data_IF_401711829586
#
_entry.id   IF_401711829586
#
_cell.length_a   1.000
_cell.length_b   1.000
_cell.length_c   1.000
_cell.angle_alpha   90.00
_cell.angle_beta   90.00
_cell.angle_gamma   90.00
#
_symmetry.space_group_name_H-M   'P 1'
#
loop_
_entity.id
_entity.type
_entity.pdbx_description
1 polymer ?
#
# COMPACT_ATOMS: atom_id res chain seq x y z
N UNK A 1 -9.10 -2.25 19.94
CA UNK A 1 -9.14 -3.37 19.15
C UNK A 1 -10.52 -3.46 18.32
N UNK A 2 -11.38 -2.94 17.46
CA UNK A 2 -12.09 -2.28 17.20
C UNK A 2 -12.20 -3.97 15.91
N UNK A 3 -13.16 -5.02 16.14
CA UNK A 3 -13.27 -6.21 15.30
C UNK A 3 -14.22 -6.07 13.81
N UNK A 4 -13.75 -5.72 13.60
CA UNK A 4 -14.03 -5.63 11.60
C UNK A 4 -15.45 -6.54 11.89
N UNK A 5 -16.66 -6.82 11.68
CA UNK A 5 -17.95 -7.50 11.55
C UNK A 5 -18.43 -7.69 10.21
N UNK A 6 -18.30 -8.67 9.73
CA UNK A 6 -19.21 -8.71 8.61
C UNK A 6 -20.39 -9.67 8.41
N UNK A 7 -21.43 -9.24 8.26
CA UNK A 7 -22.58 -9.77 7.88
C UNK A 7 -22.83 -10.39 6.84
N UNK A 8 -23.08 -11.80 6.70
CA UNK A 8 -23.05 -13.09 5.37
C UNK A 8 -24.62 -12.31 4.62
N UNK A 9 -24.84 -11.70 3.77
CA UNK A 9 -26.00 -11.61 3.73
C UNK A 9 -27.14 -12.69 2.67
N UNK A 10 -26.16 -14.40 2.45
CA UNK A 10 -26.73 -15.55 2.04
C UNK A 10 -27.20 -15.99 3.91
N UNK A 11 -26.50 -15.89 4.93
CA UNK A 11 -27.03 -15.89 5.84
C UNK A 11 -27.12 -14.55 7.24
N UNK A 12 -28.11 -13.79 7.11
CA UNK A 12 -28.11 -12.41 7.57
C UNK A 12 -27.81 -12.87 9.92
N UNK A 13 -27.74 -13.84 9.89
CA UNK A 13 -27.73 -14.46 11.28
C UNK A 13 -26.56 -14.89 11.81
N UNK A 14 -25.47 -14.95 11.17
CA UNK A 14 -23.98 -15.24 11.77
C UNK A 14 -23.40 -13.69 11.35
N UNK A 15 -23.04 -13.31 12.50
CA UNK A 15 -22.46 -11.99 12.62
C UNK A 15 -20.76 -12.54 12.99
N UNK A 16 -19.76 -13.04 11.41
CA UNK A 16 -18.43 -13.53 11.73
C UNK A 16 -17.62 -11.95 11.70
N UNK A 17 -16.39 -12.66 12.15
CA UNK A 17 -15.16 -11.20 12.08
C UNK A 17 -15.00 -11.43 10.31
N UNK A 18 -14.98 -10.65 9.83
CA UNK A 18 -14.14 -10.26 8.45
C UNK A 18 -13.01 -11.18 8.28
N UNK A 19 -12.10 -11.21 8.66
CA UNK A 19 -11.54 -12.54 8.78
C UNK A 19 -11.47 -14.15 7.96
N UNK A 20 -12.55 -14.36 9.13
CA UNK A 20 -13.33 -15.60 8.91
C UNK A 20 -13.83 -15.71 7.56
N UNK A 21 -14.70 -14.81 7.14
CA UNK A 21 -15.17 -14.76 5.86
C UNK A 21 -14.25 -14.41 4.47
N UNK A 22 -13.01 -13.55 4.37
CA UNK A 22 -12.22 -13.46 3.76
C UNK A 22 -11.27 -15.15 3.92
N UNK A 23 -10.58 -15.58 4.73
CA UNK A 23 -10.55 -17.02 5.18
C UNK A 23 -11.11 -18.10 4.19
N UNK A 24 -12.36 -18.37 4.30
CA UNK A 24 -13.01 -19.20 3.81
C UNK A 24 -13.43 -18.68 2.57
N UNK A 25 -13.66 -17.80 1.86
CA UNK A 25 -13.50 -17.18 1.10
C UNK A 25 -12.22 -17.61 -0.33
N UNK A 26 -11.20 -17.12 0.41
CA UNK A 26 -9.43 -17.88 0.33
C UNK A 26 -9.38 -19.32 -0.09
N UNK A 27 -9.99 -20.07 0.81
CA UNK A 27 -10.26 -21.65 0.45
C UNK A 27 -11.24 -22.50 0.13
N UNK A 28 -12.03 -22.13 -0.44
CA UNK A 28 -13.08 -21.85 -1.27
C UNK A 28 -12.74 -21.80 -2.71
N UNK A 29 -11.90 -20.76 -3.23
CA UNK A 29 -11.47 -20.65 -4.56
C UNK A 29 -10.21 -21.04 -4.69
N UNK A 30 -9.65 -21.82 -3.60
CA UNK A 30 -8.22 -22.75 -3.58
C UNK A 30 -8.82 -23.85 -3.81
N UNK A 31 -9.81 -24.32 -3.14
CA UNK A 31 -10.48 -25.69 -3.85
C UNK A 31 -10.92 -26.22 -5.03
N UNK A 32 -11.17 -24.74 -5.70
CA UNK A 32 -11.97 -24.71 -6.75
C UNK A 32 -10.74 -25.25 -8.15
N UNK A 33 -9.98 -24.18 -8.14
CA UNK A 33 -8.79 -23.86 -8.81
C UNK A 33 -6.92 -24.40 -8.42
N UNK A 34 -6.97 -24.71 -7.28
CA UNK A 34 -5.97 -25.39 -7.06
C UNK A 34 -6.11 -27.03 -6.03
N UNK A 35 -5.11 -28.13 -5.94
CA UNK A 35 -5.52 -28.98 -5.82
C UNK A 35 -4.68 -29.43 -4.26
N UNK A 36 -5.57 -29.88 -3.34
CA UNK A 36 -5.08 -29.77 -2.06
C UNK A 36 -3.20 -30.45 -1.61
N UNK A 37 -2.94 -29.72 -0.39
CA UNK A 37 -1.35 -29.62 -0.46
C UNK A 37 -0.39 -29.04 -1.42
N UNK A 38 -1.32 -27.92 -2.16
CA UNK A 38 -0.29 -27.12 -3.09
C UNK A 38 0.77 -25.85 -1.81
N UNK A 39 2.21 -26.36 -1.56
CA UNK A 39 3.66 -25.63 -0.91
C UNK A 39 3.40 -24.40 -1.15
N UNK A 40 2.50 -23.84 -1.88
CA UNK A 40 2.08 -22.35 -2.35
C UNK A 40 1.02 -21.55 -1.85
N UNK A 41 0.02 -22.52 -0.88
CA UNK A 41 -0.83 -22.19 -0.22
C UNK A 41 -0.90 -22.89 1.37
N UNK A 42 0.53 -22.12 1.91
CA UNK A 42 0.38 -22.30 3.25
C UNK A 42 -0.56 -21.31 4.41
N UNK A 43 -0.80 -22.16 5.43
CA UNK A 43 -1.89 -21.41 6.30
C UNK A 43 -1.52 -19.88 6.67
N UNK A 44 -0.10 -19.83 7.19
CA UNK A 44 0.63 -18.23 7.19
C UNK A 44 0.61 -17.50 6.22
N UNK A 45 0.61 -18.21 4.75
CA UNK A 45 0.51 -17.20 4.25
C UNK A 45 -1.05 -16.89 3.69
N UNK A 46 -2.30 -17.55 3.83
CA UNK A 46 -3.66 -17.33 3.59
C UNK A 46 -3.70 -16.21 5.19
N UNK A 47 -3.54 -16.32 6.09
CA UNK A 47 -3.58 -15.29 7.36
C UNK A 47 -2.90 -14.17 6.54
N UNK A 48 -1.89 -14.50 6.31
CA UNK A 48 -0.98 -12.69 5.86
C UNK A 48 -2.18 -12.09 4.84
N UNK A 49 -2.32 -12.66 4.02
CA UNK A 49 -3.22 -12.30 2.82
C UNK A 49 -4.59 -11.65 3.08
N UNK A 50 -5.20 -12.14 3.89
CA UNK A 50 -6.60 -11.66 4.78
C UNK A 50 -6.25 -10.71 5.84
N UNK A 51 -4.94 -10.82 6.17
CA UNK A 51 -4.53 -9.39 6.81
C UNK A 51 -4.44 -8.12 5.72
N UNK A 52 -3.44 -7.97 4.86
CA UNK A 52 -3.15 -7.61 3.93
C UNK A 52 -4.37 -6.89 2.46
N UNK A 53 -5.87 -7.52 2.95
CA UNK A 53 -6.53 -7.34 2.58
C UNK A 53 -7.82 -6.09 3.08
N UNK A 54 -7.31 -6.76 4.42
CA UNK A 54 -8.40 -6.38 5.85
C UNK A 54 -7.80 -5.07 6.17
N UNK A 55 -6.33 -4.84 6.03
CA UNK A 55 -5.71 -3.92 6.44
C UNK A 55 -6.34 -2.39 5.68
N UNK A 56 -6.42 -2.48 4.82
CA UNK A 56 -7.57 -0.74 3.64
C UNK A 56 -8.77 -0.73 4.63
N UNK A 57 -9.25 -1.76 5.05
CA UNK A 57 -10.53 -1.54 5.53
C UNK A 57 -10.86 -1.18 7.06
N UNK A 58 -9.73 -1.58 7.69
CA UNK A 58 -9.96 -1.39 9.13
C UNK A 58 -9.50 -0.06 9.18
N UNK A 59 -8.84 0.99 8.25
CA UNK A 59 -8.54 2.07 8.51
C UNK A 59 -9.53 3.25 8.20
N UNK A 60 -10.52 3.68 9.33
CA UNK A 60 -10.42 5.17 9.32
C UNK A 60 -9.09 6.06 9.84
N UNK A 61 -7.86 5.16 9.82
CA UNK A 61 -6.99 6.23 10.30
C UNK A 61 -6.07 5.81 8.99
N UNK A 62 -5.66 5.79 7.85
CA UNK A 62 -5.23 5.35 6.36
C UNK A 62 -4.19 5.38 6.56
N UNK A 63 -3.27 6.87 7.61
CA UNK A 63 -2.23 7.35 7.18
C UNK A 63 -1.02 6.72 7.37
N UNK A 64 -0.67 5.77 8.39
CA UNK A 64 0.36 4.79 8.25
C UNK A 64 0.37 3.77 7.44
N UNK A 65 -0.37 3.23 6.82
CA UNK A 65 -0.32 2.56 5.73
C UNK A 65 0.26 2.99 4.46
N UNK A 66 -0.34 4.34 3.98
CA UNK A 66 -0.38 5.19 2.78
C UNK A 66 0.93 5.64 2.73
N UNK A 67 1.73 6.24 3.74
CA UNK A 67 2.36 7.21 4.17
C UNK A 67 3.51 6.69 3.45
N UNK A 68 4.35 5.07 3.21
CA UNK A 68 5.09 4.57 2.89
C UNK A 68 4.74 4.17 1.16
N UNK A 69 3.71 3.74 0.92
CA UNK A 69 3.08 3.79 -0.64
C UNK A 69 3.66 4.95 -1.35
N UNK A 70 4.19 4.38 -3.05
CA UNK A 70 5.06 5.35 -3.20
C UNK A 70 4.43 5.14 -5.05
N UNK A 71 4.18 5.65 -6.34
CA UNK A 71 4.20 5.17 -7.34
C UNK A 71 5.11 5.47 -8.02
N UNK A 72 6.01 6.01 -7.51
CA UNK A 72 7.90 6.20 -8.31
C UNK A 72 8.68 5.03 -7.30
N UNK A 73 9.03 4.29 -8.23
CA UNK A 73 10.26 3.53 -7.87
C UNK A 73 11.69 4.18 -7.09
N UNK A 74 11.93 5.41 -7.33
CA UNK A 74 13.05 6.70 -7.37
C UNK A 74 12.34 6.91 -5.70
N UNK A 75 11.17 7.26 -5.22
CA UNK A 75 10.93 7.57 -3.92
C UNK A 75 11.08 6.68 -3.04
N UNK A 76 10.67 5.37 -3.46
CA UNK A 76 10.49 3.95 -2.45
C UNK A 76 12.02 3.75 -2.29
N UNK A 77 13.04 4.02 -3.56
CA UNK A 77 14.37 3.72 -2.97
C UNK A 77 14.80 4.91 -2.38
N UNK A 78 14.64 6.17 -2.36
CA UNK A 78 15.35 7.25 -1.51
C UNK A 78 14.86 7.04 -0.31
N UNK A 79 13.25 7.17 0.11
CA UNK A 79 12.82 6.50 2.08
C UNK A 79 13.72 5.54 2.12
N UNK A 80 14.24 4.04 1.80
CA UNK A 80 15.10 3.63 1.79
C UNK A 80 16.22 4.11 2.47
N UNK A 81 16.83 4.25 1.36
CA UNK A 81 18.45 5.25 1.32
C UNK A 81 18.50 5.92 2.60
N UNK A 82 17.60 7.25 2.91
CA UNK A 82 17.30 8.12 4.28
C UNK A 82 17.13 7.09 5.38
N UNK A 83 16.52 6.24 5.25
CA UNK A 83 16.27 5.70 6.18
C UNK A 83 17.28 4.78 7.30
N UNK A 84 17.64 5.10 8.35
CA UNK A 84 18.69 4.10 9.41
C UNK A 84 18.59 2.79 10.04
N UNK A 85 17.18 2.64 10.42
CA UNK A 85 16.94 1.36 10.45
C UNK A 85 16.29 0.22 9.71
N UNK A 86 16.32 -0.93 9.72
CA UNK A 86 16.56 -2.04 8.83
C UNK A 86 14.69 -2.16 9.17
N UNK A 87 14.65 -2.18 10.41
CA UNK A 87 12.70 -2.31 10.73
C UNK A 87 12.22 -1.27 9.42
N UNK A 88 12.68 -0.21 9.55
CA UNK A 88 11.82 0.74 8.48
C UNK A 88 12.21 0.90 7.15
N UNK A 89 12.78 0.16 6.55
CA UNK A 89 13.65 -0.48 5.38
C UNK A 89 12.12 -1.55 5.01
N UNK A 90 12.76 -2.63 6.23
CA UNK A 90 11.26 -3.62 5.87
C UNK A 90 9.98 -2.96 6.00
N UNK A 91 9.40 -2.36 6.52
CA UNK A 91 8.10 -1.93 6.60
C UNK A 91 7.63 -1.02 4.94
N UNK A 92 8.49 -0.01 4.52
CA UNK A 92 8.86 0.59 3.59
C UNK A 92 8.40 -0.74 1.93
N UNK A 93 9.31 -1.68 2.23
CA UNK A 93 8.95 -2.42 1.49
C UNK A 93 7.83 -3.61 1.46
N UNK A 94 7.89 -3.91 2.34
CA UNK A 94 6.42 -4.94 2.54
C UNK A 94 5.13 -4.10 2.48
N UNK A 95 5.40 -2.89 2.63
CA UNK A 95 4.20 -1.77 2.52
C UNK A 95 3.22 -1.59 0.71
N UNK A 96 5.19 -1.01 0.07
CA UNK A 96 4.86 -1.04 -1.48
C UNK A 96 4.25 -2.64 -1.73
N UNK A 97 5.00 -4.15 -1.31
CA UNK A 97 4.58 -4.91 -2.18
C UNK A 97 2.96 -5.54 -1.77
N UNK A 98 2.69 -4.85 -0.33
CA UNK A 98 1.47 -5.77 0.03
C UNK A 98 0.26 -4.49 -0.81
N UNK A 99 0.51 -3.58 -0.97
CA UNK A 99 0.13 -2.57 -1.70
C UNK A 99 -0.14 -3.16 -3.33
N UNK A 100 1.24 -3.22 -4.21
CA UNK A 100 1.23 -3.79 -5.54
C UNK A 100 -0.02 -5.00 -5.57
N UNK A 101 0.20 -6.22 -4.51
CA UNK A 101 -0.63 -7.10 -4.47
C UNK A 101 -2.20 -6.95 -3.91
N UNK A 102 -2.59 -6.33 -3.39
CA UNK A 102 -3.87 -5.60 -3.40
C UNK A 102 -4.29 -5.10 -4.71
N UNK A 103 -3.79 -4.32 -5.20
CA UNK A 103 -4.01 -3.41 -6.61
C UNK A 103 -4.16 -4.26 -7.74
N UNK A 104 -2.89 -5.27 -7.81
CA UNK A 104 -3.32 -6.35 -9.38
C UNK A 104 -4.09 -7.20 -8.94
N UNK A 105 -4.27 -7.62 -7.89
CA UNK A 105 -5.17 -8.56 -7.53
C UNK A 105 -6.86 -8.26 -7.25
N UNK A 106 -6.92 -7.34 -7.05
CA UNK A 106 -8.55 -6.81 -7.03
C UNK A 106 -8.69 -6.53 -8.29
N UNK A 107 -8.25 -5.27 -9.01
CA UNK A 107 -8.58 -4.61 -9.87
C UNK A 107 -8.37 -5.06 -11.33
N UNK A 108 -9.00 -4.69 -11.90
CA UNK A 108 -8.61 -5.26 -13.45
C UNK A 108 -7.50 -3.77 -13.75
N UNK A 109 -6.99 -4.64 -15.41
CA UNK A 109 -6.18 -3.70 -15.90
C UNK A 109 -6.65 -2.65 -16.59
N UNK A 110 -6.32 -1.04 -16.35
CA UNK A 110 -6.62 -0.26 -17.13
C UNK A 110 -7.76 0.88 -15.96
N UNK A 111 -8.08 -0.01 -15.07
CA UNK A 111 -9.44 0.83 -14.38
C UNK A 111 -8.51 1.78 -12.87
N UNK A 112 -7.32 1.34 -12.64
CA UNK A 112 -6.85 2.36 -11.99
C UNK A 112 -5.44 3.16 -12.86
N UNK A 113 -6.37 4.34 -13.70
CA UNK A 113 -5.83 5.45 -14.26
C UNK A 113 -5.26 5.87 -13.69
N UNK A 114 -3.82 5.82 -13.08
CA UNK A 114 -3.22 6.94 -12.06
C UNK A 114 -1.51 6.54 -12.30
N UNK A 115 -0.55 7.57 -12.22
CA UNK A 115 0.81 7.31 -12.67
C UNK A 115 1.09 6.21 -11.81
N UNK A 116 1.15 5.58 -10.69
CA UNK A 116 0.78 4.56 -9.89
C UNK A 116 0.89 3.42 -10.96
N UNK A 117 0.23 2.81 -11.93
CA UNK A 117 -0.46 1.52 -12.92
C UNK A 117 0.24 2.40 -13.92
N UNK A 118 1.01 3.52 -14.56
CA UNK A 118 1.17 3.55 -16.08
C UNK A 118 2.30 2.50 -16.21
N UNK A 119 3.07 1.56 -15.64
CA UNK A 119 3.84 0.63 -16.25
C UNK A 119 2.56 -0.80 -16.66
N UNK A 120 3.29 -1.61 -17.58
CA UNK A 120 2.58 -2.89 -17.91
C UNK A 120 2.40 -4.15 -16.93
N UNK A 121 1.35 -4.60 -16.94
CA UNK A 121 1.29 -5.86 -15.93
C UNK A 121 2.37 -6.44 -15.41
N UNK A 122 3.06 -7.19 -16.24
CA UNK A 122 4.11 -7.44 -16.17
C UNK A 122 5.34 -7.18 -15.15
N UNK A 123 5.83 -5.40 -15.49
CA UNK A 123 6.44 -4.87 -15.12
C UNK A 123 5.93 -4.70 -13.52
N UNK A 124 4.35 -4.31 -13.17
CA UNK A 124 4.18 -4.17 -11.80
C UNK A 124 4.21 -5.23 -11.25
N UNK A 125 4.25 -6.57 -11.66
CA UNK A 125 4.06 -8.32 -10.84
C UNK A 125 5.75 -8.16 -11.06
N UNK A 126 6.83 -7.67 -11.46
CA UNK A 126 7.91 -7.56 -11.27
C UNK A 126 8.50 -6.91 -10.22
N UNK A 127 8.01 -5.24 -10.16
CA UNK A 127 8.46 -4.65 -8.82
C UNK A 127 7.81 -5.22 -7.34
N UNK A 128 6.27 -6.03 -7.51
CA UNK A 128 5.60 -6.18 -6.62
C UNK A 128 6.46 -7.35 -6.03
N UNK A 129 7.11 -8.42 -6.57
CA UNK A 129 8.33 -9.61 -6.77
C UNK A 129 9.35 -9.06 -6.30
N UNK A 130 10.49 -7.76 -6.41
CA UNK A 130 11.46 -7.33 -6.27
C UNK A 130 11.07 -6.77 -4.55
N UNK A 131 10.17 -6.11 -4.09
CA UNK A 131 9.84 -5.55 -2.96
C UNK A 131 9.52 -6.54 -1.88
N UNK A 132 9.02 -7.24 -2.03
CA UNK A 132 9.13 -8.60 -1.25
C UNK A 132 10.72 -9.26 -1.07
N UNK A 133 10.98 -9.28 -1.84
CA UNK A 133 12.58 -9.91 -1.44
C UNK A 133 13.64 -8.83 -1.04
N UNK A 134 13.44 -7.77 -1.20
CA UNK A 134 13.73 -6.57 -0.55
C UNK A 134 13.43 -6.85 1.05
N UNK A 135 12.38 -6.67 1.27
CA UNK A 135 11.57 -7.20 2.56
C UNK A 135 12.21 -8.33 3.42
N UNK A 136 12.14 -9.73 2.72
CA UNK A 136 13.27 -10.50 3.09
C UNK A 136 14.58 -10.09 3.61
N UNK A 137 14.94 -9.73 2.50
CA UNK A 137 16.69 -9.11 3.06
C UNK A 137 16.67 -8.38 4.05
N UNK A 138 15.68 -7.08 4.78
CA UNK A 138 16.28 -6.50 5.64
C UNK A 138 14.97 -7.03 7.08
N UNK A 139 14.01 -8.33 6.56
CA UNK A 139 13.57 -9.16 7.61
C UNK A 139 14.25 -10.30 8.32
N UNK A 140 15.05 -10.75 7.30
CA UNK A 140 16.46 -11.33 8.56
C UNK A 140 17.14 -10.68 9.59
N UNK A 141 17.62 -9.08 9.14
CA UNK A 141 18.28 -8.92 9.38
C UNK A 141 18.13 -8.07 10.39
N UNK A 142 16.47 -8.05 10.91
CA UNK A 142 15.35 -6.88 12.02
C UNK A 142 15.05 -8.09 12.81
N UNK A 143 14.62 -9.40 11.99
CA UNK A 143 13.60 -10.16 12.36
C UNK A 143 13.67 -10.87 14.07
N UNK A 144 13.40 -11.09 14.94
CA UNK A 144 13.23 -11.50 16.26
C UNK A 144 12.03 -12.55 15.69
N UNK A 145 11.28 -13.03 14.97
CA UNK A 145 10.33 -13.96 14.39
C UNK A 145 10.76 -14.50 12.82
N UNK A 146 11.27 -15.23 12.45
CA UNK A 146 11.47 -16.00 11.57
C UNK A 146 10.12 -16.28 10.35
N UNK A 147 9.15 -15.97 10.92
CA UNK A 147 8.23 -16.56 10.01
C UNK A 147 7.72 -15.41 9.23
N UNK A 148 7.63 -14.37 9.54
CA UNK A 148 7.24 -12.85 8.40
C UNK A 148 8.07 -13.14 7.40
N UNK A 149 9.92 -12.99 7.42
CA UNK A 149 9.97 -13.48 5.71
C UNK A 149 10.07 -14.31 5.35
N UNK A 150 9.89 -15.15 5.66
CA UNK A 150 9.39 -17.04 5.48
C UNK A 150 8.14 -16.57 3.93
N UNK A 151 6.73 -16.09 4.64
CA UNK A 151 5.72 -15.57 4.29
C UNK A 151 6.22 -14.63 2.69
N UNK A 152 7.13 -13.87 3.09
CA UNK A 152 7.50 -12.78 2.00
C UNK A 152 7.96 -13.29 1.36
N UNK A 153 8.59 -14.51 1.59
CA UNK A 153 9.78 -15.26 0.11
C UNK A 153 8.85 -16.01 -0.64
N UNK A 154 7.79 -16.82 0.06
CA UNK A 154 7.04 -17.44 -0.45
C UNK A 154 5.56 -16.42 -1.55
N UNK A 155 5.43 -15.07 -1.16
CA UNK A 155 4.74 -14.36 -1.80
C UNK A 155 5.51 -13.80 -2.92
N UNK A 156 6.99 -13.70 -2.69
CA UNK A 156 7.70 -13.41 -3.77
C UNK A 156 7.76 -14.20 -5.03
N UNK A 157 8.22 -15.56 -4.70
CA UNK A 157 8.20 -16.73 -5.24
C UNK A 157 7.08 -16.88 -6.70
N UNK A 158 5.83 -17.05 -5.42
CA UNK A 158 4.55 -17.13 -6.50
C UNK A 158 3.54 -15.73 -6.61
N UNK A 159 4.53 -14.80 -6.55
CA UNK A 159 3.19 -13.51 -6.74
C UNK A 159 2.27 -13.41 -7.32
N UNK A 160 2.25 -13.80 -8.62
CA UNK A 160 1.67 -13.95 -9.46
C UNK A 160 -0.06 -15.20 -9.79
N UNK A 161 0.30 -16.15 -8.78
CA UNK A 161 -0.51 -17.16 -8.55
C UNK A 161 -1.52 -16.59 -7.59
N UNK A 162 -0.46 -15.89 -6.20
CA UNK A 162 -1.06 -15.58 -5.38
C UNK A 162 -2.69 -14.22 -6.00
N UNK A 163 -1.89 -13.27 -6.91
CA UNK A 163 -2.59 -12.43 -7.56
C UNK A 163 -3.88 -12.90 -8.27
N UNK A 164 -3.58 -13.71 -9.41
CA UNK A 164 -4.34 -14.23 -10.44
C UNK A 164 -5.66 -15.03 -8.91
N UNK A 165 -5.25 -15.74 -7.78
CA UNK A 165 -6.18 -16.10 -6.77
C UNK A 165 -7.23 -15.10 -6.12
N UNK A 166 -6.02 -14.04 -6.34
CA UNK A 166 -7.21 -12.82 -5.64
C UNK A 166 -8.28 -12.35 -6.06
N UNK A 167 -7.70 -12.29 -7.91
CA UNK A 167 -8.21 -11.97 -8.94
C UNK A 167 -9.44 -12.75 -9.28
N UNK A 168 -9.56 -13.70 -9.10
CA UNK A 168 -10.81 -14.92 -9.46
C UNK A 168 -11.91 -15.03 -7.89
N UNK A 169 -11.11 -14.66 -6.76
CA UNK A 169 -11.60 -14.41 -5.59
C UNK A 169 -12.83 -12.83 -5.77
N UNK A 170 -12.29 -11.60 -6.24
CA UNK A 170 -13.32 -10.51 -6.55
C UNK A 170 -14.34 -10.84 -7.06
N UNK A 171 -14.74 -11.42 -7.71
CA UNK A 171 -16.11 -11.91 -8.64
C UNK A 171 -16.76 -13.00 -7.81
N UNK A 172 -16.09 -13.97 -7.47
CA UNK A 172 -17.02 -14.89 -6.45
C UNK A 172 -17.35 -14.55 -5.42
N UNK A 173 -16.36 -13.95 -4.52
CA UNK A 173 -17.38 -14.12 -2.67
C UNK A 173 -16.89 -12.31 -2.61
N UNK A 174 -15.73 -11.59 -3.01
CA UNK A 174 -16.10 -10.13 -1.85
C UNK A 174 -16.86 -9.40 -2.24
N UNK A 175 -17.47 -9.77 -3.83
CA UNK A 175 -18.33 -8.48 -4.60
C UNK A 175 -18.18 -6.94 -4.35
N UNK A 176 -16.85 -7.16 -4.62
CA UNK A 176 -16.31 -5.78 -4.01
C UNK A 176 -16.87 -4.68 -5.74
N UNK A 177 -17.00 -5.22 -6.54
CA UNK A 177 -17.34 -4.74 -7.79
C UNK A 177 -18.85 -4.28 -7.60
N UNK A 178 -19.74 -4.95 -6.65
CA UNK A 178 -21.16 -3.82 -6.88
C UNK A 178 -21.15 -3.23 -5.28
N UNK A 179 -20.49 -3.44 -4.12
CA UNK A 179 -19.91 -2.49 -3.12
C UNK A 179 -18.99 -1.96 -2.69
N UNK A 180 -18.05 -1.42 -3.95
CA UNK A 180 -17.60 0.05 -3.67
C UNK A 180 -18.10 0.68 -4.97
N UNK A 181 -17.95 1.58 -4.59
CA UNK A 181 -19.34 2.54 -5.30
C UNK A 181 -18.23 3.51 -6.22
N UNK A 182 -18.28 3.68 -7.39
CA UNK A 182 -17.38 4.09 -8.63
C UNK A 182 -17.01 5.68 -7.34
N UNK A 183 -17.56 5.98 -6.94
CA UNK A 183 -17.12 7.44 -5.89
C UNK A 183 -16.03 7.04 -4.69
N UNK A 184 -16.23 5.49 -4.22
CA UNK A 184 -15.31 4.73 -3.26
C UNK A 184 -13.78 4.71 -4.00
N UNK A 185 -14.02 3.94 -5.00
CA UNK A 185 -12.64 3.83 -5.93
C UNK A 185 -12.24 5.55 -6.42
N UNK A 186 -12.90 6.83 -6.87
CA UNK A 186 -12.73 7.52 -7.53
C UNK A 186 -12.01 8.44 -5.98
N UNK A 187 -12.18 8.32 -4.64
CA UNK A 187 -11.82 8.58 -3.62
C UNK A 187 -10.41 8.33 -2.81
N UNK A 188 -10.27 7.35 -3.31
CA UNK A 188 -8.74 6.21 -3.05
C UNK A 188 -8.10 6.81 -3.95
N UNK A 189 -8.22 6.60 -5.65
CA UNK A 189 -7.88 7.14 -6.83
C UNK A 189 -7.09 8.70 -6.16
N UNK A 190 -8.18 9.16 -6.10
CA UNK A 190 -7.61 11.10 -5.87
C UNK A 190 -6.95 11.24 -4.43
N UNK A 191 -7.24 10.05 -3.27
CA UNK A 191 -5.95 10.24 -2.17
C UNK A 191 -4.69 9.59 -2.61
N UNK A 192 -4.59 9.13 -3.55
CA UNK A 192 -3.40 8.36 -4.43
C UNK A 192 -2.82 9.39 -4.85
N UNK A 193 -3.29 10.44 -5.76
CA UNK A 193 -3.00 11.80 -7.00
C UNK A 193 -2.81 12.59 -5.53
N UNK A 194 -3.28 12.94 -4.61
CA UNK A 194 -3.24 13.98 -3.37
C UNK A 194 -1.72 13.80 -2.72
N UNK A 195 -1.55 12.21 -2.63
CA UNK A 195 -0.03 11.44 -2.12
C UNK A 195 0.98 12.03 -3.56
N UNK A 196 0.57 11.81 -4.63
CA UNK A 196 2.13 12.12 -5.17
C UNK A 196 1.64 13.69 -5.60
N UNK A 197 0.80 14.34 -5.48
CA UNK A 197 0.87 16.16 -5.65
C UNK A 197 1.73 16.63 -3.92
N UNK A 198 1.82 15.60 -3.00
CA UNK A 198 2.60 15.87 -1.85
C UNK A 198 3.79 15.89 -1.85
N UNK A 199 3.86 14.57 -2.02
CA UNK A 199 5.50 14.40 -2.72
C UNK A 199 5.99 15.24 -3.52
N UNK A 200 5.40 15.71 -4.80
CA UNK A 200 5.91 16.80 -5.65
C UNK A 200 5.90 17.78 -5.22
N UNK A 201 5.36 18.45 -4.67
CA UNK A 201 5.33 19.74 -3.59
C UNK A 201 6.70 19.37 -2.43
N UNK A 202 6.74 18.73 -2.15
CA UNK A 202 7.83 18.60 -1.05
C UNK A 202 9.19 18.56 -1.86
N UNK A 203 9.13 17.72 -2.93
CA UNK A 203 10.46 18.30 -3.99
C UNK A 203 10.68 19.35 -4.28
N UNK A 204 9.73 20.09 -4.66
CA UNK A 204 9.63 21.93 -4.95
C UNK A 204 10.01 22.59 -4.05
N UNK A 205 9.47 22.07 -2.62
CA UNK A 205 10.25 22.82 -1.14
C UNK A 205 11.37 22.50 -1.47
N UNK A 206 12.10 21.53 -1.21
CA UNK A 206 13.16 20.87 -1.51
C UNK A 206 14.25 21.67 -2.45
N UNK A 207 14.23 22.10 -3.40
CA UNK A 207 14.46 22.92 -4.51
C UNK A 207 14.61 24.03 -4.41
N UNK A 208 13.51 24.98 -3.80
CA UNK A 208 13.29 25.92 -3.33
C UNK A 208 14.17 26.55 -1.83
N UNK A 209 14.51 25.74 -1.14
CA UNK A 209 14.70 25.49 -0.08
C UNK A 209 16.66 25.92 -0.75
N UNK A 210 16.84 24.95 -1.41
CA UNK A 210 18.48 25.05 -2.12
C UNK A 210 18.49 26.54 -2.55
N UNK A 211 17.85 26.92 -3.26
CA UNK A 211 17.77 28.21 -3.90
C UNK A 211 17.61 29.13 -3.17
N UNK A 212 17.15 29.52 -1.55
CA UNK A 212 16.88 30.30 -0.71
C UNK A 212 18.47 30.14 -0.32
N UNK A 213 19.41 29.31 0.40
CA UNK A 213 20.48 29.23 0.28
C UNK A 213 21.69 30.14 -0.55
N UNK A 214 21.20 29.43 -1.93
CA UNK A 214 21.95 29.84 -3.06
C UNK A 214 22.09 31.39 -3.39
N UNK A 215 20.73 32.39 -2.76
CA UNK A 215 20.57 33.33 -2.92
C UNK A 215 21.07 34.55 -2.33
N UNK A 216 21.59 35.23 -2.89
CA UNK A 216 22.41 36.22 -2.77
C UNK A 216 21.79 37.99 -2.37
N UNK A 217 20.26 38.02 -2.91
CA UNK A 217 19.75 39.51 -2.89
C UNK A 217 18.88 39.30 -1.97
N UNK A 218 17.97 39.98 -0.99
CA UNK A 218 17.14 39.94 -0.34
C UNK A 218 15.86 40.02 -0.88
N UNK A 219 15.75 40.02 -1.70
CA UNK A 219 13.94 40.49 -2.84
C UNK A 219 14.15 38.87 -3.16
N UNK A 220 15.15 38.52 -3.67
CA UNK A 220 15.16 37.19 -4.14
C UNK A 220 14.55 36.34 -3.38
N UNK A 221 15.11 36.27 -1.75
CA UNK A 221 14.69 35.42 -0.96
C UNK A 221 13.14 35.14 -0.03
N UNK A 222 12.95 36.86 -0.29
CA UNK A 222 11.63 36.91 -0.01
C UNK A 222 10.84 36.16 -1.26
N UNK A 223 10.89 36.40 -2.46
CA UNK A 223 9.89 35.22 -3.48
C UNK A 223 9.97 34.35 -3.07
N UNK A 224 11.02 33.40 -3.01
CA UNK A 224 11.73 32.18 -2.37
C UNK A 224 10.84 32.09 -1.65
N UNK A 225 11.09 32.65 0.04
CA UNK A 225 9.54 32.30 0.81
C UNK A 225 8.63 32.15 0.69
N UNK A 226 8.32 33.51 0.28
CA UNK A 226 6.62 33.01 -0.76
C UNK A 226 6.30 31.91 -1.16
N UNK A 227 7.03 31.62 -2.27
CA UNK A 227 6.74 30.12 -3.00
C UNK A 227 6.56 29.38 -1.64
N UNK A 228 7.45 28.64 -1.23
CA UNK A 228 7.65 27.70 0.11
C UNK A 228 6.55 27.96 0.68
N UNK A 229 6.08 29.40 1.43
CA UNK A 229 4.95 28.97 2.12
C UNK A 229 3.15 29.01 1.34
N UNK A 230 3.32 28.82 0.43
CA UNK A 230 2.23 28.24 -0.78
C UNK A 230 2.25 26.92 -0.72
N UNK A 231 3.33 26.63 -0.95
CA UNK A 231 3.34 24.97 -1.77
C UNK A 231 3.23 24.74 0.11
N UNK A 232 3.98 24.72 1.26
CA UNK A 232 3.53 24.22 2.11
C UNK A 232 1.89 24.26 2.55
N UNK A 233 1.32 25.26 2.85
CA UNK A 233 -0.44 25.60 2.53
C UNK A 233 -1.30 25.03 1.94
N UNK A 234 -0.72 24.24 0.92
CA UNK A 234 -1.09 23.03 -0.39
C UNK A 234 -1.03 22.19 0.16
N UNK A 235 -0.04 21.81 0.80
CA UNK A 235 0.26 20.27 1.46
C UNK A 235 -0.35 20.33 2.54
N UNK A 236 -0.57 20.91 3.36
CA UNK A 236 -1.38 21.17 4.67
C UNK A 236 -2.96 20.83 4.25
N UNK A 237 -3.77 21.89 3.04
CA UNK A 237 -4.50 21.47 2.61
C UNK A 237 -4.98 19.99 2.07
N UNK A 238 -3.91 19.29 1.40
CA UNK A 238 -4.71 18.27 0.86
C UNK A 238 -4.13 17.12 2.35
N UNK A 239 -3.17 17.16 2.71
CA UNK A 239 -3.32 16.33 3.72
C UNK A 239 -4.62 16.16 4.62
N UNK A 240 -5.11 17.60 4.96
CA UNK A 240 -6.37 17.26 5.83
C UNK A 240 -8.02 17.02 4.86
N UNK A 241 -7.68 17.19 3.70
CA UNK A 241 -9.25 16.69 2.83
C UNK A 241 -8.73 15.49 2.83
N UNK A 242 -7.48 14.53 2.72
CA UNK A 242 -7.77 13.17 2.57
C UNK A 242 -7.38 12.60 3.92
N UNK A 243 -6.90 13.58 5.11
CA UNK A 243 -6.96 12.59 6.42
C UNK A 243 -5.99 12.09 6.45
N UNK A 244 -4.59 12.80 6.29
CA UNK A 244 -3.30 12.33 5.85
C UNK A 244 -2.53 12.87 7.01
N UNK A 245 -2.77 13.98 7.78
CA UNK A 245 -2.25 14.59 8.88
C UNK A 245 -2.18 13.68 9.95
N UNK A 246 -1.12 13.01 10.48
CA UNK A 246 -0.49 12.04 11.44
C UNK A 246 1.27 12.31 11.22
N UNK A 247 1.75 13.57 11.16
CA UNK A 247 2.91 13.61 11.46
C UNK A 247 3.75 13.25 12.82
N UNK A 248 3.72 11.88 13.08
CA UNK A 248 4.07 11.40 14.29
C UNK A 248 5.91 11.34 14.17
N UNK A 249 5.89 12.44 14.63
CA UNK A 249 7.47 12.88 15.18
C UNK A 249 7.30 11.28 16.25
N UNK A 250 8.33 10.83 15.65
CA UNK A 250 8.92 9.60 16.77
C UNK A 250 10.34 9.02 15.58
N UNK A 251 11.20 10.15 16.08
CA UNK A 251 12.53 9.92 15.63
C UNK A 251 12.93 9.96 16.89
N UNK A 252 12.81 9.46 17.93
CA UNK A 252 14.30 9.17 18.80
C UNK A 252 14.59 7.57 18.89
#
# INVERSE_FOLDING_TARGET
MENLVYTDLNDPHESNPASYFLISSLLKERMSSFPSNSVIFDEDVNVYITGVLLDPMRSRNSGRFLQYVSPYDSDVFERIARSKSYRTRFDICRVNADFLLFMLGLFPEGVCGGDFLSKSFEAQVQRGKSYYQMAVNFGERTSVNPAVPEVMQKLSTYFKEYRDLLFDMRGDYLNLLERMTEHDFAALQESMDAIGEIDDLKKRIDANLEALTAAESTEEKRRITAGISRLSARIEELKRKYGLDQDNTLYH
#
